data_IF_753737994111
#
_entry.id   IF_753737994111
#
_cell.length_a   1.000
_cell.length_b   1.000
_cell.length_c   1.000
_cell.angle_alpha   90.00
_cell.angle_beta   90.00
_cell.angle_gamma   90.00
#
_symmetry.space_group_name_H-M   'P 1'
#
loop_
_entity.id
_entity.type
_entity.pdbx_description
1 polymer ?
#
# COMPACT_ATOMS: atom_id res chain seq x y z
N UNK A 1 22.07 -6.38 -16.31
CA UNK A 1 23.05 -7.21 -15.42
C UNK A 1 22.16 -8.45 -15.11
N UNK A 2 22.03 -9.21 -15.46
CA UNK A 2 21.21 -10.82 -15.43
C UNK A 2 22.78 -11.81 -14.85
N UNK A 3 22.97 -11.29 -13.27
CA UNK A 3 23.85 -12.22 -12.62
C UNK A 3 22.68 -12.92 -11.44
N UNK A 4 23.89 -14.09 -10.67
CA UNK A 4 23.13 -15.24 -10.07
C UNK A 4 22.17 -14.46 -9.07
N UNK A 5 22.31 -13.57 -8.35
CA UNK A 5 21.53 -12.23 -7.48
C UNK A 5 20.36 -12.32 -8.26
N UNK A 6 20.09 -11.79 -9.38
CA UNK A 6 18.73 -12.04 -9.89
C UNK A 6 17.69 -13.04 -9.79
N UNK A 7 18.32 -14.43 -10.46
CA UNK A 7 18.03 -15.46 -10.18
C UNK A 7 17.45 -15.54 -9.09
N UNK A 8 18.15 -15.20 -7.94
CA UNK A 8 18.28 -16.02 -6.83
C UNK A 8 16.96 -14.84 -5.71
N UNK A 9 16.80 -13.53 -6.25
CA UNK A 9 16.09 -12.69 -5.65
C UNK A 9 14.59 -13.01 -6.45
N UNK A 10 14.26 -13.42 -7.70
CA UNK A 10 13.23 -14.15 -8.59
C UNK A 10 12.43 -15.02 -7.36
N UNK A 11 13.24 -16.48 -7.63
CA UNK A 11 13.44 -17.53 -6.64
C UNK A 11 12.61 -17.44 -4.90
N UNK A 12 13.24 -16.44 -4.58
CA UNK A 12 12.86 -16.02 -3.18
C UNK A 12 11.32 -15.43 -3.18
N UNK A 13 11.38 -14.01 -3.89
CA UNK A 13 10.08 -13.75 -4.28
C UNK A 13 8.90 -13.97 -4.42
N UNK A 14 9.22 -15.22 -5.49
CA UNK A 14 8.04 -16.20 -6.01
C UNK A 14 7.74 -17.46 -4.95
N UNK A 15 8.35 -17.53 -4.13
CA UNK A 15 8.82 -18.51 -3.32
C UNK A 15 8.04 -17.97 -1.72
N UNK A 16 7.90 -16.52 -1.73
CA UNK A 16 7.06 -16.10 -0.63
C UNK A 16 5.61 -15.29 -1.19
N UNK A 17 5.49 -15.79 -2.13
CA UNK A 17 3.81 -15.68 -3.04
C UNK A 17 3.64 -14.20 -3.90
N UNK A 18 4.94 -13.22 -3.95
CA UNK A 18 5.00 -12.07 -4.24
C UNK A 18 4.69 -12.01 -5.66
N UNK A 19 3.75 -11.36 -5.96
CA UNK A 19 2.86 -10.94 -7.58
C UNK A 19 3.84 -10.29 -7.65
N UNK A 20 4.93 -10.46 -9.24
CA UNK A 20 5.78 -9.40 -9.66
C UNK A 20 4.94 -8.40 -10.68
N UNK A 21 5.12 -7.07 -10.03
CA UNK A 21 4.55 -6.18 -11.03
C UNK A 21 5.74 -5.11 -11.63
N UNK A 22 5.61 -5.13 -12.74
CA UNK A 22 6.12 -4.35 -14.09
C UNK A 22 6.03 -2.77 -13.78
N UNK A 23 6.50 -2.07 -12.84
CA UNK A 23 5.77 -0.28 -12.82
C UNK A 23 5.78 0.61 -13.91
N UNK A 24 6.46 0.11 -14.94
CA UNK A 24 6.59 0.93 -15.98
C UNK A 24 5.44 0.94 -16.96
N UNK A 25 5.06 -0.12 -17.13
CA UNK A 25 3.75 -1.06 -18.38
C UNK A 25 2.50 -0.65 -17.59
N UNK A 26 1.35 0.09 -18.59
CA UNK A 26 -0.24 -0.29 -17.86
C UNK A 26 -0.25 -1.84 -18.40
N UNK A 27 0.12 -2.77 -18.98
CA UNK A 27 -0.12 -3.87 -19.67
C UNK A 27 0.38 -4.90 -18.61
N UNK A 28 1.36 -4.46 -17.46
CA UNK A 28 1.80 -5.29 -16.61
C UNK A 28 1.06 -5.08 -14.93
N UNK A 29 0.26 -3.76 -15.11
CA UNK A 29 -0.42 -3.09 -13.71
C UNK A 29 -1.94 -3.59 -14.47
N UNK A 30 -2.39 -4.43 -15.29
CA UNK A 30 -3.28 -4.94 -15.39
C UNK A 30 -3.45 -6.65 -15.44
N UNK A 31 -2.12 -7.18 -15.69
CA UNK A 31 -2.09 -8.07 -15.47
C UNK A 31 -1.81 -9.01 -14.01
N UNK A 32 -1.45 -8.15 -13.56
CA UNK A 32 -1.35 -7.64 -11.88
C UNK A 32 -2.61 -8.02 -11.32
N UNK A 33 -3.19 -7.37 -12.00
CA UNK A 33 -5.19 -7.49 -11.44
C UNK A 33 -5.45 -8.75 -11.67
N UNK A 34 -5.03 -9.17 -12.65
CA UNK A 34 -5.69 -10.17 -12.91
C UNK A 34 -5.38 -11.56 -11.88
N UNK A 35 -4.05 -11.69 -12.31
CA UNK A 35 -3.51 -12.63 -11.22
C UNK A 35 -3.75 -12.27 -9.71
N UNK A 36 -4.13 -11.16 -9.24
CA UNK A 36 -4.40 -10.86 -7.72
C UNK A 36 -5.91 -11.54 -7.73
N UNK A 37 -6.75 -10.96 -8.92
CA UNK A 37 -8.62 -11.45 -9.16
C UNK A 37 -8.13 -13.73 -8.55
N UNK A 38 -7.44 -14.27 -9.69
CA UNK A 38 -7.29 -15.47 -9.31
C UNK A 38 -6.73 -16.37 -8.26
N UNK A 39 -5.61 -15.15 -7.09
CA UNK A 39 -5.32 -15.33 -5.60
C UNK A 39 -6.79 -15.55 -4.78
N UNK A 40 -7.44 -14.61 -5.41
CA UNK A 40 -8.50 -14.73 -4.74
C UNK A 40 -9.83 -14.99 -4.69
N UNK A 41 -10.11 -15.49 -6.35
CA UNK A 41 -10.85 -16.60 -6.59
C UNK A 41 -10.63 -18.00 -5.70
N UNK A 42 -9.42 -18.38 -5.42
CA UNK A 42 -8.60 -19.65 -4.85
C UNK A 42 -9.22 -19.49 -3.04
N UNK A 43 -9.77 -18.33 -2.96
CA UNK A 43 -9.95 -18.06 -1.00
C UNK A 43 -8.45 -17.51 -0.56
N UNK A 44 -7.89 -17.67 -0.87
CA UNK A 44 -6.17 -16.91 -0.41
C UNK A 44 -6.28 -15.31 0.09
N UNK A 45 -5.45 -15.32 0.83
CA UNK A 45 -5.41 -13.91 0.97
C UNK A 45 -4.48 -13.24 0.19
N UNK A 46 -4.47 -11.47 -0.50
CA UNK A 46 -3.87 -11.26 -0.80
C UNK A 46 -3.51 -9.73 -0.32
N UNK A 47 -2.54 -9.27 0.11
CA UNK A 47 -1.48 -8.51 0.54
C UNK A 47 -1.39 -7.08 -0.68
N UNK A 48 -2.07 -5.75 -0.44
CA UNK A 48 -1.64 -4.90 -1.12
C UNK A 48 -1.07 -3.60 -0.36
N UNK A 49 -0.60 -2.76 -1.10
CA UNK A 49 0.22 -1.21 -0.35
C UNK A 49 -0.60 -0.40 -1.50
N UNK A 50 -1.44 0.30 -1.03
CA UNK A 50 -2.74 1.28 -2.02
C UNK A 50 -1.70 2.27 -2.48
N UNK A 51 -0.88 2.60 -1.43
CA UNK A 51 0.39 3.68 -2.03
C UNK A 51 0.88 3.47 -3.65
N UNK A 52 0.98 2.18 -3.40
CA UNK A 52 1.70 1.72 -4.74
C UNK A 52 3.42 1.40 -4.71
N UNK A 53 3.64 2.44 -3.38
CA UNK A 53 5.28 2.79 -3.11
C UNK A 53 5.38 3.27 -1.75
N UNK A 54 7.03 2.78 -1.15
CA UNK A 54 7.15 3.86 0.42
C UNK A 54 7.09 5.06 0.25
N UNK A 55 6.32 5.64 0.94
CA UNK A 55 6.05 6.95 1.92
C UNK A 55 7.57 7.38 2.00
N UNK A 56 7.68 8.38 1.25
CA UNK A 56 9.51 9.22 1.57
C UNK A 56 9.29 9.94 2.76
N UNK A 57 8.67 10.06 3.45
CA UNK A 57 8.57 11.07 4.95
C UNK A 57 7.79 10.10 6.08
N UNK A 58 7.47 9.26 5.36
CA UNK A 58 6.30 8.67 7.23
C UNK A 58 4.82 8.98 7.17
N UNK A 59 4.54 9.85 5.97
CA UNK A 59 3.26 10.57 5.60
C UNK A 59 2.34 9.47 4.94
N UNK A 60 0.92 9.34 4.95
CA UNK A 60 0.37 8.33 4.52
C UNK A 60 -0.45 9.59 3.11
N UNK A 61 0.07 8.79 1.97
CA UNK A 61 0.00 9.90 0.32
C UNK A 61 -1.59 8.99 -0.19
N UNK A 62 -1.72 9.72 -1.13
CA UNK A 62 -2.96 9.17 -2.35
C UNK A 62 -2.91 7.93 -2.06
N UNK A 63 -3.80 7.04 -2.30
CA UNK A 63 -4.21 5.56 -3.02
C UNK A 63 -4.14 5.53 -4.16
N UNK A 64 -3.80 4.43 -4.92
CA UNK A 64 -4.27 4.35 -6.37
C UNK A 64 -5.28 3.49 -6.50
N UNK A 65 -6.18 3.46 -7.34
CA UNK A 65 -7.41 2.83 -7.92
C UNK A 65 -7.37 1.40 -8.50
N UNK A 66 -6.24 0.94 -8.24
CA UNK A 66 -6.19 -0.41 -8.44
C UNK A 66 -6.59 -1.28 -7.50
N UNK A 67 -6.84 -1.44 -5.55
CA UNK A 67 -7.35 -1.62 -4.48
C UNK A 67 -8.60 -2.09 -5.06
N UNK A 68 -9.30 -0.64 -5.33
CA UNK A 68 -10.81 -0.57 -5.45
C UNK A 68 -11.19 -1.12 -6.35
N UNK A 69 -10.62 -0.87 -7.58
CA UNK A 69 -10.68 -1.88 -8.63
C UNK A 69 -11.23 -3.77 -8.29
N UNK A 70 -10.24 -3.80 -7.89
CA UNK A 70 -10.09 -5.36 -7.45
C UNK A 70 -11.16 -6.05 -6.33
N UNK A 71 -11.43 -5.06 -5.17
CA UNK A 71 -12.26 -5.08 -4.21
C UNK A 71 -13.88 -5.15 -4.98
N UNK A 72 -14.03 -4.17 -5.93
CA UNK A 72 -15.21 -4.35 -6.59
C UNK A 72 -15.25 -5.15 -7.58
N UNK A 73 -14.34 -6.03 -8.23
CA UNK A 73 -14.64 -7.67 -8.77
C UNK A 73 -15.01 -8.29 -8.72
N UNK A 74 -14.44 -8.48 -7.51
CA UNK A 74 -14.03 -9.57 -6.38
C UNK A 74 -15.22 -10.36 -5.55
N UNK A 75 -15.53 -9.08 -5.61
CA UNK A 75 -16.51 -8.86 -4.04
C UNK A 75 -16.14 -9.41 -2.39
N UNK A 76 -14.25 -9.20 -2.14
CA UNK A 76 -13.88 -9.49 -1.19
C UNK A 76 -13.82 -8.75 -0.79
N UNK A 77 -14.05 -8.29 1.19
CA UNK A 77 -14.09 -7.33 2.16
C UNK A 77 -12.19 -6.78 2.03
N UNK A 78 -12.26 -5.84 1.94
CA UNK A 78 -11.07 -4.90 2.74
C UNK A 78 -10.38 -5.04 3.74
N UNK A 79 -9.78 -5.33 4.49
CA UNK A 79 -8.92 -5.52 6.21
C UNK A 79 -7.95 -4.21 5.53
N UNK A 80 -8.30 -3.08 6.19
CA UNK A 80 -7.25 -2.05 6.35
C UNK A 80 -6.41 -2.65 7.31
N UNK A 81 -4.88 -2.59 7.52
CA UNK A 81 -3.65 -3.20 7.85
C UNK A 81 -2.84 -1.54 7.87
N UNK A 82 -2.37 -1.29 9.35
CA UNK A 82 -1.36 -0.21 9.32
C UNK A 82 -0.53 -0.73 10.30
N UNK A 83 1.37 -0.14 9.08
CA UNK A 83 2.02 -1.17 9.76
C UNK A 83 3.11 0.57 10.38
N UNK A 84 3.23 0.70 11.97
CA UNK A 84 3.35 1.91 12.66
C UNK A 84 4.94 1.37 12.94
N UNK A 85 6.06 2.69 12.64
CA UNK A 85 7.65 2.18 12.95
C UNK A 85 8.35 1.86 11.91
N UNK A 86 7.68 1.16 10.72
CA UNK A 86 8.24 0.43 9.49
C UNK A 86 9.53 1.60 9.20
N UNK A 87 8.97 2.65 9.13
CA UNK A 87 10.05 4.28 8.63
C UNK A 87 11.32 4.12 9.54
N UNK A 88 11.12 3.89 10.82
CA UNK A 88 12.40 3.87 11.59
C UNK A 88 13.05 2.83 11.68
N UNK A 89 12.57 1.36 11.21
CA UNK A 89 13.59 -0.03 11.44
C UNK A 89 14.35 0.56 9.90
N UNK A 90 13.31 0.46 9.18
CA UNK A 90 13.82 0.62 7.31
C UNK A 90 13.44 2.25 6.93
N UNK A 91 14.13 3.03 7.15
CA UNK A 91 14.53 4.26 6.12
C UNK A 91 14.11 4.10 4.66
N UNK A 92 13.65 5.12 3.86
CA UNK A 92 13.40 5.37 2.98
C UNK A 92 15.27 5.95 2.53
N UNK A 93 16.02 5.44 1.52
CA UNK A 93 16.91 5.64 1.13
C UNK A 93 17.86 4.97 1.94
N UNK A 94 18.01 4.52 2.93
CA UNK A 94 18.90 3.39 3.76
C UNK A 94 18.61 1.72 3.32
N UNK A 95 20.02 1.55 2.96
CA UNK A 95 19.89 -0.22 3.31
C UNK A 95 20.32 -0.54 4.46
N UNK A 96 20.27 -0.31 5.53
CA UNK A 96 20.66 -0.52 6.82
C UNK A 96 19.50 -0.54 7.47
N UNK A 97 19.14 -1.66 7.92
CA UNK A 97 18.21 -1.65 9.28
C UNK A 97 18.42 -1.56 10.15
N UNK A 98 17.93 -0.96 11.16
CA UNK A 98 17.70 -0.47 11.97
C UNK A 98 16.92 -1.13 13.53
N UNK A 99 17.43 -1.32 14.74
CA UNK A 99 16.79 -1.83 15.97
C UNK A 99 15.45 -1.01 16.11
N UNK A 100 14.44 -1.45 16.14
CA UNK A 100 12.65 -0.64 16.60
C UNK A 100 12.11 -1.34 16.74
N UNK A 101 10.95 -0.94 17.35
CA UNK A 101 9.51 -1.37 17.68
C UNK A 101 8.34 -1.47 16.20
N UNK A 102 8.31 -1.91 15.77
CA UNK A 102 7.09 -1.81 14.68
C UNK A 102 5.85 -2.93 15.18
N UNK A 103 4.28 -1.41 15.28
CA UNK A 103 3.45 -2.30 15.58
C UNK A 103 2.47 -2.50 14.62
N UNK A 104 1.61 -3.66 14.39
CA UNK A 104 0.40 -3.80 13.14
C UNK A 104 -0.66 -3.66 13.89
N UNK A 105 -1.62 -2.51 13.26
CA UNK A 105 -3.03 -2.72 13.65
C UNK A 105 -3.83 -2.93 13.11
N UNK A 106 -4.72 -3.66 12.55
CA UNK A 106 -5.77 -4.14 12.25
C UNK A 106 -7.51 -3.18 12.32
N UNK A 107 -7.68 -2.90 11.22
CA UNK A 107 -9.02 -2.35 10.71
C UNK A 107 -10.29 -3.41 10.84
N UNK A 108 -11.58 -3.07 10.51
CA UNK A 108 -12.68 -3.57 11.03
C UNK A 108 -12.52 -3.83 9.23
N UNK A 109 -13.06 -5.24 9.22
CA UNK A 109 -13.40 -5.39 7.17
C UNK A 109 -14.49 -4.64 6.71
N UNK A 110 -13.83 -4.09 5.53
CA UNK A 110 -14.74 -2.85 4.78
C UNK A 110 -15.58 -3.40 3.90
N UNK A 111 -16.75 -3.64 3.51
CA UNK A 111 -17.89 -4.06 2.35
C UNK A 111 -18.07 -3.11 1.42
N UNK A 112 -17.88 -3.24 0.58
CA UNK A 112 -18.38 -2.68 -0.33
C UNK A 112 -19.54 -3.06 -1.54
N UNK A 113 -20.09 -4.22 -1.11
CA UNK A 113 -21.31 -4.52 -2.17
C UNK A 113 -22.28 -3.65 -2.28
N UNK A 114 -22.35 -2.44 -1.73
CA UNK A 114 -23.01 -1.58 -2.21
C UNK A 114 -22.85 -0.70 -3.52
N UNK A 115 -21.64 -1.04 -3.65
CA UNK A 115 -21.41 -0.85 -5.34
C UNK A 115 -21.29 -2.12 -6.60
N UNK A 116 -21.65 -3.30 -6.23
CA UNK A 116 -21.58 -4.16 -6.62
C UNK A 116 -22.52 -3.84 -8.33
N UNK A 117 -21.51 -3.78 -9.19
CA UNK A 117 -21.88 -3.52 -10.95
C UNK A 117 -21.20 -2.53 -11.22
N UNK A 118 -20.39 -1.67 -10.06
CA UNK A 118 -19.85 -0.62 -10.44
C UNK A 118 -18.61 -0.59 -10.57
N UNK A 119 -17.82 -1.54 -10.67
CA UNK A 119 -16.42 -1.96 -11.42
C UNK A 119 -16.26 -1.02 -12.50
N UNK A 120 -14.92 -0.06 -12.38
CA UNK A 120 -14.90 0.47 -14.00
C UNK A 120 -15.42 1.57 -14.13
N UNK A 121 -16.55 2.39 -13.01
CA UNK A 121 -16.46 3.31 -12.49
C UNK A 121 -15.33 4.24 -12.03
N UNK A 122 -14.64 4.91 -12.51
CA UNK A 122 -14.08 5.97 -11.88
C UNK A 122 -13.68 6.50 -10.83
N UNK A 123 -14.98 7.42 -10.62
CA UNK A 123 -15.68 7.94 -9.48
C UNK A 123 -15.59 7.03 -8.25
N UNK A 124 -16.57 5.67 -8.18
CA UNK A 124 -16.50 4.86 -7.19
C UNK A 124 -15.29 3.98 -7.06
N UNK A 125 -14.50 4.14 -7.91
CA UNK A 125 -13.05 3.46 -7.67
C UNK A 125 -12.20 4.20 -7.14
N UNK A 126 -12.43 5.78 -7.04
CA UNK A 126 -11.79 6.54 -6.30
C UNK A 126 -12.41 7.12 -4.92
N UNK A 127 -13.91 6.92 -4.76
CA UNK A 127 -14.69 6.93 -3.41
C UNK A 127 -14.23 5.72 -2.87
N UNK A 128 -13.63 4.57 -2.98
CA UNK A 128 -13.58 3.52 -2.29
C UNK A 128 -11.86 3.35 -1.45
N UNK A 129 -11.28 3.79 -2.56
CA UNK A 129 -9.92 4.29 -2.31
C UNK A 129 -9.33 4.85 -0.88
N UNK A 130 -10.12 5.69 -1.34
CA UNK A 130 -9.94 7.13 -0.31
C UNK A 130 -10.65 6.41 0.93
N UNK A 131 -11.56 5.87 1.08
CA UNK A 131 -12.15 5.45 2.14
C UNK A 131 -11.12 4.60 2.94
N UNK A 132 -10.58 3.56 2.28
CA UNK A 132 -9.76 2.47 2.65
C UNK A 132 -8.48 3.67 3.04
N UNK A 133 -8.24 4.65 2.13
CA UNK A 133 -7.08 5.47 3.20
C UNK A 133 -7.30 6.21 4.58
N UNK A 134 -8.15 6.83 4.31
CA UNK A 134 -9.19 7.42 5.58
C UNK A 134 -9.20 6.63 7.13
N UNK A 135 -9.34 4.94 6.63
CA UNK A 135 -9.12 3.82 7.58
C UNK A 135 -8.03 3.66 8.43
N UNK A 136 -6.99 3.62 7.18
CA UNK A 136 -5.74 3.80 7.66
C UNK A 136 -4.88 4.63 8.00
N UNK A 137 -5.12 6.11 7.74
CA UNK A 137 -5.03 6.93 8.36
C UNK A 137 -5.63 7.34 10.24
N UNK A 138 -6.63 6.71 10.38
CA UNK A 138 -7.17 6.79 11.53
C UNK A 138 -6.82 5.87 12.59
N UNK A 139 -6.09 4.39 11.66
CA UNK A 139 -5.03 3.56 12.34
C UNK A 139 -3.65 3.73 12.50
N UNK A 140 -3.23 4.74 11.58
CA UNK A 140 -1.75 4.88 11.69
C UNK A 140 -1.42 5.87 12.71
N UNK A 141 -2.50 7.25 12.72
CA UNK A 141 -2.34 8.18 13.25
C UNK A 141 -1.34 9.08 11.97
N UNK A 142 -1.04 8.73 11.06
CA UNK A 142 -0.49 9.46 10.06
C UNK A 142 -1.10 10.94 9.21
N UNK A 143 -0.11 11.47 9.28
CA UNK A 143 -0.86 12.73 8.42
C UNK A 143 -0.73 12.61 6.74
N UNK A 144 -2.18 12.56 6.19
CA UNK A 144 -2.56 12.28 4.78
C UNK A 144 -1.96 13.42 3.94
N UNK A 145 -1.39 13.78 3.03
CA UNK A 145 -0.94 14.26 1.90
C UNK A 145 -1.79 13.53 0.26
N UNK A 146 -2.89 14.49 -0.02
CA UNK A 146 -3.63 14.11 -1.25
C UNK A 146 -2.80 14.21 -2.45
N UNK A 147 -1.15 13.75 -2.73
CA UNK A 147 -0.81 13.67 -4.13
C UNK A 147 -0.06 12.15 -3.52
N UNK A 148 0.07 11.96 -5.22
CA UNK A 148 0.62 10.06 -5.14
C UNK A 148 2.47 10.40 -4.58
N UNK A 149 2.72 9.55 -3.91
CA UNK A 149 4.03 9.60 -3.38
C UNK A 149 5.05 9.41 -4.18
N UNK A 150 4.68 9.05 -5.71
CA UNK A 150 5.58 8.50 -6.97
C UNK A 150 6.11 9.98 -7.32
N UNK A 151 4.94 11.11 -7.34
CA UNK A 151 4.94 12.34 -7.74
C UNK A 151 6.75 12.77 -7.47
N UNK A 152 6.49 12.85 -6.02
CA UNK A 152 7.61 13.17 -5.66
C UNK A 152 9.39 12.34 -5.58
N UNK A 153 8.90 11.79 -6.03
CA UNK A 153 10.42 10.77 -6.38
C UNK A 153 10.54 11.05 -7.71
N UNK A 154 9.81 11.57 -8.65
CA UNK A 154 10.38 11.99 -10.12
C UNK A 154 10.73 13.50 -10.03
N UNK A 155 10.17 14.09 -9.22
CA UNK A 155 10.60 15.59 -9.59
C UNK A 155 11.63 15.98 -8.50
N UNK A 156 12.28 15.52 -7.56
CA UNK A 156 13.10 16.13 -6.47
C UNK A 156 12.36 17.13 -5.57
N UNK A 157 11.63 17.22 -5.55
CA UNK A 157 11.12 18.20 -5.17
C UNK A 157 10.26 17.84 -3.64
N UNK A 158 10.60 18.89 -2.88
CA UNK A 158 10.43 18.01 -1.23
C UNK A 158 9.10 18.49 -1.15
N UNK A 159 8.58 18.00 -0.42
CA UNK A 159 6.82 17.56 0.06
C UNK A 159 6.61 19.39 0.97
N UNK A 160 5.51 19.66 0.22
CA UNK A 160 5.34 20.90 1.15
C UNK A 160 5.38 20.62 3.08
N UNK A 161 5.67 21.36 3.20
CA UNK A 161 5.69 21.53 4.55
C UNK A 161 5.16 20.44 5.53
N UNK A 162 6.57 19.43 6.23
CA UNK A 162 5.95 19.30 7.46
C UNK A 162 7.08 18.49 8.79
N UNK A 163 6.77 19.62 8.99
CA UNK A 163 7.46 19.28 10.97
C UNK A 163 7.08 18.02 11.41
N UNK A 164 8.46 17.52 11.43
CA UNK A 164 8.34 16.02 12.09
C UNK A 164 7.09 16.06 13.26
N UNK A 165 5.61 15.78 13.47
CA UNK A 165 4.97 15.03 14.58
C UNK A 165 5.39 14.25 15.13
N UNK A 166 6.40 14.29 16.24
CA UNK A 166 6.56 13.73 17.99
C UNK A 166 5.60 13.01 18.49
N UNK A 167 5.95 11.94 18.58
CA UNK A 167 4.60 11.08 19.23
C UNK A 167 5.09 11.48 20.16
N UNK A 168 4.13 11.91 21.13
CA UNK A 168 4.29 12.31 22.78
C UNK A 168 4.27 10.46 23.31
N UNK A 169 5.55 10.64 23.80
CA UNK A 169 5.69 9.09 25.10
C UNK A 169 4.56 9.02 26.02
N UNK A 170 3.42 8.52 25.99
CA UNK A 170 2.54 8.49 26.86
C UNK A 170 2.72 7.25 28.04
N UNK A 171 3.40 7.51 29.07
CA UNK A 171 3.75 6.85 30.07
C UNK A 171 3.03 5.57 30.36
N UNK A 172 3.96 4.48 30.73
CA UNK A 172 3.41 3.30 31.57
C UNK A 172 2.94 3.51 32.78
N UNK A 173 1.76 3.84 32.76
CA UNK A 173 1.05 3.29 34.02
C UNK A 173 0.86 1.83 34.27
#
# INVERSE_FOLDING_TARGET
ATGLKGCFQRCFFTAVGQVPIDRTDADSAQAALTTAQQVLAQGKLLGMYPEGTRSPDGRLYKGKTGLARLALQTGVPVIPVAMIGTNVVNPPGSNMLRFGRVTVRFGKPMDFSRFEGLAGNRFIERAVTDEVIYELMGLSGQEYVDIYAASLKKGGAEAPGGEAARIPETAAG
#
